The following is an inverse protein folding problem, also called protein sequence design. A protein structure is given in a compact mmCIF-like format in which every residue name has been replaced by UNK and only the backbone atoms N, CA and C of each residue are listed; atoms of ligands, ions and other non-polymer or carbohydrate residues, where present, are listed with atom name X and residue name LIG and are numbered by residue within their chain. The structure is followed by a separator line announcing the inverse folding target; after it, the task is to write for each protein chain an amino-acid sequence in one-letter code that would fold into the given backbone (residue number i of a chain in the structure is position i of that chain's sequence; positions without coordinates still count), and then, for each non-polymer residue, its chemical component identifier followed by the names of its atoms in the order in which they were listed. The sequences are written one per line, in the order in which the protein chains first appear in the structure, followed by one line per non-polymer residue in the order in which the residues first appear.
data_IF_285745811781
#
_entry.id   IF_285745811781
#
_cell.length_a   1.000
_cell.length_b   1.000
_cell.length_c   1.000
_cell.angle_alpha   90.00
_cell.angle_beta   90.00
_cell.angle_gamma   90.00
#
_symmetry.space_group_name_H-M   'P 1'
#
loop_
_entity.id
_entity.type
_entity.pdbx_description
1 polymer ?
#
# COMPACT_ATOMS: atom_id res chain seq x y z
N UNK A 1 -17.35 -0.42 19.46
CA UNK A 1 -15.91 -1.21 19.04
C UNK A 1 -15.20 -2.42 18.47
N UNK A 2 -15.91 -2.99 17.30
CA UNK A 2 -15.74 -3.81 16.78
C UNK A 2 -14.75 -3.15 15.09
N UNK A 3 -15.81 -1.93 15.04
CA UNK A 3 -15.46 -1.43 13.92
C UNK A 3 -13.95 -0.92 13.67
N UNK A 4 -13.36 -0.65 14.51
CA UNK A 4 -12.07 0.06 14.94
C UNK A 4 -10.97 -0.91 14.74
N UNK A 5 -11.19 -2.05 14.54
CA UNK A 5 -10.40 -2.90 14.76
C UNK A 5 -9.87 -3.54 13.31
N UNK A 6 -10.86 -2.74 12.24
CA UNK A 6 -10.71 -2.58 10.53
C UNK A 6 -9.46 -1.27 10.71
N UNK A 7 -10.13 -0.28 10.81
CA UNK A 7 -9.34 0.74 10.59
C UNK A 7 -7.94 0.67 11.43
N UNK A 8 -7.91 0.20 12.20
CA UNK A 8 -6.61 -0.06 12.51
C UNK A 8 -5.61 -1.17 12.02
N UNK A 9 -5.84 -2.61 11.20
CA UNK A 9 -5.44 -2.80 10.42
C UNK A 9 -5.41 -2.52 9.21
N UNK A 10 -6.17 -1.47 9.02
CA UNK A 10 -6.36 -0.83 7.41
C UNK A 10 -5.00 0.47 7.55
N UNK A 11 -4.65 0.61 8.40
CA UNK A 11 -4.19 1.98 9.11
C UNK A 11 -2.56 0.91 9.27
N UNK A 12 -2.23 0.12 10.32
CA UNK A 12 -1.36 -0.22 9.85
C UNK A 12 -0.46 -1.21 8.49
N UNK A 13 -1.04 -1.47 7.77
CA UNK A 13 -0.82 -2.13 6.30
C UNK A 13 -0.61 -0.82 5.69
N UNK A 14 -1.32 0.21 6.19
CA UNK A 14 -0.72 1.86 5.20
C UNK A 14 0.54 2.32 5.68
N UNK A 15 1.05 2.28 6.91
CA UNK A 15 2.10 2.66 7.60
C UNK A 15 3.13 1.36 7.23
N UNK A 16 2.99 0.52 7.18
CA UNK A 16 4.15 -0.06 6.29
C UNK A 16 4.31 -0.21 4.77
N UNK A 17 3.52 0.32 4.41
CA UNK A 17 3.52 0.39 2.61
C UNK A 17 4.18 1.45 2.36
N UNK A 18 4.18 2.53 3.55
CA UNK A 18 4.64 3.81 3.64
C UNK A 18 6.42 3.78 3.93
N UNK A 19 6.87 2.96 4.85
CA UNK A 19 8.20 2.83 5.29
C UNK A 19 8.61 2.52 3.86
N UNK A 20 8.06 0.73 3.40
CA UNK A 20 9.08 -0.05 2.25
C UNK A 20 8.89 0.73 1.08
N UNK A 21 8.19 2.01 1.31
CA UNK A 21 8.25 2.94 -0.37
C UNK A 21 9.52 4.21 0.12
N UNK A 22 9.67 4.36 1.58
CA UNK A 22 10.73 5.33 1.82
C UNK A 22 12.06 5.29 1.98
N UNK A 23 12.21 3.82 2.30
CA UNK A 23 12.99 2.88 2.30
C UNK A 23 13.71 2.48 1.06
N UNK A 24 12.85 2.05 -0.29
CA UNK A 24 13.63 2.11 -1.59
C UNK A 24 13.81 3.36 -2.13
N UNK A 25 13.23 4.27 -1.76
CA UNK A 25 13.57 5.37 -1.97
C UNK A 25 15.41 6.28 -1.70
N UNK A 26 14.97 5.82 -0.51
CA UNK A 26 16.36 5.78 0.45
C UNK A 26 17.94 5.25 -0.15
N UNK A 27 17.51 3.68 -0.23
CA UNK A 27 18.19 2.75 -0.65
C UNK A 27 18.50 3.08 -1.83
N UNK A 28 17.75 3.84 -2.96
CA UNK A 28 18.03 4.15 -4.44
C UNK A 28 19.23 5.05 -4.74
N UNK A 29 19.86 5.50 -3.72
CA UNK A 29 21.19 6.65 -3.38
C UNK A 29 21.94 6.02 -2.99
N UNK A 30 22.30 4.82 -2.40
CA UNK A 30 23.00 4.32 -1.90
C UNK A 30 23.71 2.99 -2.76
N UNK A 31 25.09 3.38 -3.58
CA UNK A 31 26.13 2.85 -4.02
C UNK A 31 26.12 1.55 -4.51
N UNK A 32 26.32 1.17 -2.73
CA UNK A 32 26.48 -0.22 -2.51
C UNK A 32 25.18 -1.33 -2.81
N UNK A 33 23.86 -1.11 -2.86
CA UNK A 33 22.65 -1.66 -2.62
C UNK A 33 22.53 -1.43 -4.36
N UNK A 34 22.87 -0.69 -5.19
CA UNK A 34 22.66 -0.43 -6.40
C UNK A 34 23.81 -0.03 -7.71
N UNK A 35 24.68 -1.29 -7.89
CA UNK A 35 25.48 -1.11 -8.55
C UNK A 35 25.50 0.48 -9.24
N UNK A 36 26.20 1.46 -9.93
CA UNK A 36 25.86 2.43 -10.87
C UNK A 36 26.05 1.40 -12.15
N UNK A 37 25.15 0.72 -13.03
CA UNK A 37 24.52 0.08 -13.91
C UNK A 37 24.46 0.65 -14.69
N UNK A 38 24.63 1.91 -15.66
CA UNK A 38 24.40 2.82 -16.93
C UNK A 38 23.02 2.61 -17.77
N UNK A 39 22.32 1.05 -17.68
CA UNK A 39 21.54 0.80 -17.84
C UNK A 39 20.23 0.65 -17.11
N UNK A 40 20.32 0.66 -15.84
CA UNK A 40 19.04 0.98 -15.10
C UNK A 40 18.85 2.53 -14.43
N UNK A 41 17.62 2.66 -14.88
CA UNK A 41 16.88 3.95 -15.09
C UNK A 41 16.82 4.71 -13.59
N UNK A 42 17.48 5.58 -13.91
CA UNK A 42 17.62 6.52 -12.61
C UNK A 42 16.11 7.24 -11.82
N UNK A 43 15.63 7.08 -12.96
CA UNK A 43 13.99 7.51 -12.63
C UNK A 43 13.37 6.44 -11.29
N UNK A 44 13.61 5.10 -12.38
CA UNK A 44 12.78 3.85 -11.76
C UNK A 44 12.46 4.05 -10.14
N UNK A 45 13.43 4.16 -9.51
CA UNK A 45 12.70 4.19 -7.79
C UNK A 45 11.68 5.17 -7.14
N UNK A 46 11.94 6.19 -7.96
CA UNK A 46 10.96 7.41 -7.56
C UNK A 46 9.66 7.24 -8.45
N UNK A 47 9.32 6.42 -9.72
CA UNK A 47 8.32 5.59 -10.24
C UNK A 47 7.62 4.94 -9.24
N UNK A 48 8.04 3.60 -9.04
CA UNK A 48 7.68 2.84 -7.60
C UNK A 48 7.62 3.39 -6.79
N UNK A 49 8.88 4.10 -5.72
CA UNK A 49 8.80 4.69 -4.21
C UNK A 49 7.21 5.69 -4.61
N UNK A 50 7.02 6.43 -5.47
CA UNK A 50 5.61 7.37 -5.75
C UNK A 50 4.65 7.07 -5.92
N UNK A 51 4.48 5.85 -6.38
CA UNK A 51 3.17 4.96 -6.82
C UNK A 51 2.89 4.16 -5.08
N UNK A 52 4.11 3.67 -4.54
CA UNK A 52 3.40 3.14 -3.21
C UNK A 52 3.14 4.08 -2.13
N UNK A 53 3.99 4.94 -2.68
CA UNK A 53 3.41 6.44 -1.11
C UNK A 53 2.03 6.63 -1.62
N UNK A 54 1.56 7.28 -2.94
CA UNK A 54 0.43 7.35 -3.25
C UNK A 54 -0.74 6.59 -2.46
N UNK A 55 -0.58 5.16 -2.97
CA UNK A 55 -1.54 4.06 -2.30
C UNK A 55 -1.31 4.15 -0.80
N UNK A 56 -0.36 4.20 0.10
CA UNK A 56 -0.40 4.54 1.24
C UNK A 56 -0.72 5.05 1.96
N UNK A 57 -0.60 6.75 1.33
CA UNK A 57 -1.96 8.02 1.86
C UNK A 57 -3.53 7.86 1.40
N UNK A 58 -3.33 6.92 0.26
CA UNK A 58 -4.84 6.62 -0.03
C UNK A 58 -5.34 5.74 1.10
N UNK A 59 -4.51 4.92 1.50
CA UNK A 59 -5.32 3.66 3.07
C UNK A 59 -5.39 4.55 4.31
N UNK A 60 -3.85 5.44 4.30
CA UNK A 60 -4.08 5.98 5.64
C UNK A 60 -4.99 7.27 5.49
N UNK A 61 -5.51 7.69 4.49
CA UNK A 61 -6.85 8.60 4.54
C UNK A 61 -8.11 8.07 4.79
N UNK A 62 -8.01 6.96 4.42
CA UNK A 62 -9.06 5.68 4.52
C UNK A 62 -9.54 5.51 5.72
N UNK A 63 -8.17 5.05 6.53
CA UNK A 63 -8.00 4.74 7.71
C UNK A 63 -8.55 5.76 8.67
N UNK A 64 -8.11 6.82 8.68
CA UNK A 64 -8.78 8.23 9.38
C UNK A 64 -10.04 8.68 8.88
N UNK A 65 -10.78 8.13 7.97
CA UNK A 65 -12.07 8.31 7.80
C UNK A 65 -12.32 7.44 8.42
N UNK A 66 -12.18 6.24 8.37
CA UNK A 66 -12.82 5.02 9.37
C UNK A 66 -12.59 5.18 10.52
N UNK A 67 -11.82 5.43 11.17
CA UNK A 67 -11.72 5.92 12.84
C UNK A 67 -13.14 6.80 13.08
N UNK A 68 -13.32 7.98 11.70
CA UNK A 68 -14.79 8.76 12.30
C UNK A 68 -15.90 8.11 11.78
N UNK A 69 -15.85 6.61 11.81
CA UNK A 69 -16.96 5.79 11.51
C UNK A 69 -17.75 6.49 10.17
N UNK A 70 -17.21 7.04 9.35
CA UNK A 70 -17.28 7.41 8.08
C UNK A 70 -17.48 6.02 6.89
N UNK A 71 -18.52 5.29 6.44
CA UNK A 71 -18.40 4.35 5.74
C UNK A 71 -17.21 4.10 4.58
N UNK A 72 -17.23 5.26 3.80
CA UNK A 72 -16.25 5.89 2.56
C UNK A 72 -15.07 5.62 3.05
N UNK A 73 -14.40 5.66 4.45
CA UNK A 73 -13.25 5.12 5.24
C UNK A 73 -12.53 4.04 4.61
N UNK A 74 -13.62 3.19 4.78
CA UNK A 74 -13.57 1.42 4.44
C UNK A 74 -13.51 1.11 3.39
N UNK A 75 -13.88 1.67 2.05
CA UNK A 75 -14.35 1.76 0.89
C UNK A 75 -12.62 2.43 0.33
N UNK A 76 -12.15 3.47 0.93
CA UNK A 76 -10.86 3.80 0.47
C UNK A 76 -9.56 3.05 1.04
N UNK A 77 -9.42 2.10 2.22
CA UNK A 77 -9.20 1.32 2.84
C UNK A 77 -8.95 -0.06 1.46
N UNK A 78 -10.05 -0.23 1.17
CA UNK A 78 -10.41 -1.37 0.55
C UNK A 78 -10.12 -1.29 -1.05
N UNK A 79 -9.78 -0.01 -1.69
CA UNK A 79 -9.68 -0.09 -2.72
C UNK A 79 -7.76 0.20 -3.22
N UNK A 80 -7.43 1.40 -1.95
CA UNK A 80 -5.87 1.27 -1.51
C UNK A 80 -5.05 -0.34 -1.57
N UNK A 81 -5.79 -1.13 -1.05
CA UNK A 81 -5.50 -2.49 -0.67
C UNK A 81 -5.07 -3.27 -2.18
N UNK A 82 -6.40 -3.44 -2.91
CA UNK A 82 -6.35 -3.94 -4.04
C UNK A 82 -5.82 -2.99 -5.87
N UNK A 83 -5.59 -1.91 -5.29
CA UNK A 83 -4.68 -0.62 -6.26
C UNK A 83 -3.08 -1.42 -5.74
N UNK A 84 -2.80 -1.40 -4.54
CA UNK A 84 -1.55 -2.17 -4.14
C UNK A 84 -1.24 -3.61 -4.66
N UNK A 85 -2.40 -4.30 -5.00
CA UNK A 85 -2.12 -6.25 -5.35
C UNK A 85 -2.01 -5.66 -6.26
N UNK A 86 -2.54 -4.71 -7.40
CA UNK A 86 -2.80 -4.69 -8.77
C UNK A 86 -1.18 -4.01 -9.35
N UNK A 87 -0.68 -3.38 -8.52
CA UNK A 87 0.64 -2.30 -8.77
C UNK A 87 1.71 -3.25 -8.54
N UNK A 88 1.56 -4.62 -7.53
CA UNK A 88 2.45 -5.94 -7.14
C UNK A 88 2.47 -6.91 -8.41
N UNK A 89 1.71 -6.47 -9.36
CA UNK A 89 1.81 -7.18 -10.65
C UNK A 89 2.23 -6.99 -12.16
N UNK A 90 1.86 -5.80 -12.09
CA UNK A 90 2.23 -4.66 -13.11
C UNK A 90 4.01 -4.92 -13.39
N UNK A 91 4.66 -5.57 -13.99
CA UNK A 91 5.65 -5.25 -14.51
C UNK A 91 6.04 -3.74 -15.49
N UNK A 92 6.94 -2.93 -15.12
CA UNK A 92 7.23 -1.84 -15.40
C UNK A 92 8.48 -1.56 -16.11
N UNK A 93 9.47 -2.30 -15.79
CA UNK A 93 11.02 -2.49 -16.14
C UNK A 93 11.84 -3.70 -15.84
N UNK A 94 12.25 -4.33 -17.37
CA UNK A 94 12.85 -5.66 -17.00
C UNK A 94 14.07 -5.38 -17.45
N UNK A 95 14.93 -5.82 -16.40
CA UNK A 95 16.37 -5.64 -16.44
C UNK A 95 17.55 -6.65 -17.02
N UNK A 96 16.47 -7.91 -17.05
CA UNK A 96 17.22 -9.61 -17.82
C UNK A 96 15.79 -10.17 -17.24
N UNK A 97 15.72 -11.54 -18.13
CA UNK A 97 14.57 -12.07 -17.87
C UNK A 97 14.49 -12.68 -16.17
N UNK A 98 15.67 -12.68 -15.59
CA UNK A 98 15.11 -13.06 -14.38
C UNK A 98 14.67 -11.63 -13.31
N UNK A 99 14.94 -10.41 -13.75
CA UNK A 99 15.09 -9.23 -12.85
C UNK A 99 13.89 -8.32 -13.25
N UNK A 100 12.59 -8.43 -12.71
CA UNK A 100 11.56 -7.69 -13.34
C UNK A 100 11.46 -6.42 -11.88
N UNK A 101 11.10 -5.17 -12.15
CA UNK A 101 10.68 -4.54 -11.53
C UNK A 101 9.30 -4.02 -11.62
N UNK A 102 8.12 -4.14 -10.51
CA UNK A 102 6.63 -4.39 -10.24
C UNK A 102 6.77 -2.61 -10.22
N UNK A 103 5.28 -2.27 -10.52
CA UNK A 103 5.20 -0.64 -10.30
C UNK A 103 4.97 -0.39 -8.73
N UNK A 104 4.39 -1.36 -7.68
CA UNK A 104 4.69 -1.04 -6.45
C UNK A 104 5.31 -2.01 -5.60
N UNK A 105 6.06 -1.30 -4.71
CA UNK A 105 7.17 -2.60 -4.19
C UNK A 105 5.87 -2.47 -2.73
N UNK A 106 6.26 -3.63 -2.05
CA UNK A 106 5.45 -4.53 -1.04
C UNK A 106 6.43 -5.19 -0.02
N UNK A 107 5.91 -5.32 1.17
CA UNK A 107 6.01 -6.27 2.63
C UNK A 107 5.94 -7.41 2.23
N UNK A 108 6.41 -8.34 1.52
CA UNK A 108 6.62 -9.57 1.13
C UNK A 108 4.56 -9.88 1.44
N UNK A 109 3.85 -9.18 0.64
CA UNK A 109 2.49 -8.73 0.45
C UNK A 109 1.39 -8.57 1.92
N UNK A 110 2.44 -8.07 2.85
CA UNK A 110 1.93 -8.38 4.48
C UNK A 110 0.90 -7.04 4.65
N UNK A 111 1.90 -6.10 4.52
CA UNK A 111 1.06 -4.83 3.95
C UNK A 111 -0.11 -4.68 3.44
N UNK A 112 -0.24 -5.35 2.37
CA UNK A 112 -1.78 -5.54 1.85
C UNK A 112 -2.83 -6.00 1.61
N UNK A 113 -2.75 -7.07 2.56
CA UNK A 113 -3.35 -8.25 3.43
C UNK A 113 -3.97 -7.24 4.11
N UNK A 114 -3.19 -6.79 5.26
CA UNK A 114 -3.77 -6.25 6.38
C UNK A 114 -4.47 -4.86 6.05
N UNK A 115 -4.05 -4.11 4.76
CA UNK A 115 -5.26 -3.18 4.19
C UNK A 115 -6.68 -3.72 3.29
N UNK A 116 -6.54 -4.94 2.85
CA UNK A 116 -7.81 -5.67 2.45
C UNK A 116 -8.59 -6.05 3.63
N UNK A 117 -7.51 -7.00 4.29
CA UNK A 117 -8.49 -7.44 5.68
C UNK A 117 -8.70 -6.06 6.54
N UNK A 118 -8.32 -5.08 6.61
CA UNK A 118 -9.06 -4.14 7.61
C UNK A 118 -9.90 -2.98 6.58
N UNK A 119 -10.43 -3.02 5.41
CA UNK A 119 -10.89 -2.41 4.53
C UNK A 119 -12.72 -4.06 4.42
N UNK A 120 -12.41 -4.63 4.70
CA UNK A 120 -13.33 -6.08 4.66
C UNK A 120 -14.15 -6.22 5.88
N UNK A 121 -13.25 -5.87 6.95
CA UNK A 121 -13.77 -6.04 8.14
C UNK A 121 -14.58 -4.92 8.91
N UNK A 122 -13.93 -3.79 8.37
CA UNK A 122 -14.61 -2.80 8.51
C UNK A 122 -15.46 -2.07 7.87
N UNK A 123 -15.86 -2.29 7.00
CA UNK A 123 -16.86 -2.54 6.02
C UNK A 123 -18.34 -3.58 6.44
N UNK A 124 -18.08 -4.68 6.67
CA UNK A 124 -18.93 -5.66 7.12
C UNK A 124 -19.35 -5.22 8.77
N UNK A 125 -18.60 -4.54 9.27
CA UNK A 125 -18.83 -3.69 11.10
C UNK A 125 -19.63 -2.89 10.60
N UNK A 126 -19.69 -2.36 10.08
CA UNK A 126 -20.11 -1.09 9.68
C UNK A 126 -21.57 -0.65 8.90
N UNK A 127 -21.88 -2.08 8.12
CA UNK A 127 -23.33 -2.28 8.05
C UNK A 127 -24.12 -2.78 8.62
N UNK A 128 -23.14 -3.76 9.22
CA UNK A 128 -24.74 -4.55 10.37
C UNK A 128 -24.65 -3.09 11.58
N UNK A 129 -23.66 -2.09 11.79
CA UNK A 129 -24.47 -1.28 12.75
C UNK A 129 -25.41 0.04 12.18
N UNK A 130 -25.42 0.38 10.83
CA UNK A 130 -26.27 1.21 9.74
C UNK A 130 -27.70 0.33 10.47
N UNK A 131 -27.86 -1.04 9.80
CA UNK A 131 -28.78 -2.05 10.10
C UNK A 131 -29.55 -2.37 11.74
N UNK A 132 -28.92 -1.68 12.76
CA UNK A 132 -29.29 -1.86 14.08
C UNK A 132 -29.89 -0.74 14.48
N UNK A 133 -29.72 0.41 13.32
CA UNK A 133 -30.88 1.96 13.84
C UNK A 133 -31.88 1.71 13.15
#
# INVERSE_FOLDING_TARGET
MASKAGAILGLVGSILMLLVALFWISMSRLPILIPPDPNFPAFLPYIVGGVTIAISAFGMSGAVLAFRDYAFGYIFLLVAGVLGVIGSFIPIYSYDVVNITYLSNTLIYIDLVLMILGGILGFALADKTERKL
#
